data_IF_304665126173
#
_entry.id   IF_304665126173
#
_cell.length_a   1.000
_cell.length_b   1.000
_cell.length_c   1.000
_cell.angle_alpha   90.00
_cell.angle_beta   90.00
_cell.angle_gamma   90.00
#
_symmetry.space_group_name_H-M   'P 1'
#
loop_
_entity.id
_entity.type
_entity.pdbx_description
1 polymer ?
#
# COMPACT_ATOMS: atom_id res chain seq x y z
N UNK A 1 -70.30 36.51 -34.44
CA UNK A 1 -71.13 36.38 -33.04
C UNK A 1 -69.97 35.16 -32.87
N UNK A 2 -69.40 34.66 -31.19
CA UNK A 2 -68.08 34.73 -31.50
C UNK A 2 -68.12 33.04 -30.71
N UNK A 3 -66.67 33.26 -31.27
CA UNK A 3 -65.46 32.23 -30.35
C UNK A 3 -65.92 30.63 -29.23
N UNK A 4 -64.93 29.75 -29.40
CA UNK A 4 -63.55 30.18 -28.57
C UNK A 4 -61.88 29.82 -28.84
N UNK A 5 -61.23 30.09 -28.73
CA UNK A 5 -60.31 30.15 -28.07
C UNK A 5 -59.37 28.46 -28.24
N UNK A 6 -58.10 28.30 -28.43
CA UNK A 6 -56.86 28.30 -27.25
C UNK A 6 -55.16 28.54 -27.89
N UNK A 7 -54.48 28.75 -27.37
CA UNK A 7 -53.04 28.66 -27.23
C UNK A 7 -52.29 29.39 -27.94
N UNK A 8 -51.03 30.57 -26.51
CA UNK A 8 -49.90 30.80 -26.79
C UNK A 8 -49.13 29.79 -27.01
N UNK A 9 -47.43 29.85 -27.40
CA UNK A 9 -46.93 31.09 -27.73
C UNK A 9 -45.34 30.59 -28.34
N UNK A 10 -44.61 31.50 -29.53
CA UNK A 10 -43.18 30.97 -29.71
C UNK A 10 -42.86 32.48 -30.64
N UNK A 11 -41.51 33.05 -30.12
CA UNK A 11 -40.96 33.81 -30.72
C UNK A 11 -39.31 34.11 -29.78
N UNK A 12 -38.33 34.11 -30.42
CA UNK A 12 -36.97 34.23 -30.14
C UNK A 12 -37.23 35.84 -30.63
N UNK A 13 -35.91 36.53 -30.00
CA UNK A 13 -34.84 37.45 -30.61
C UNK A 13 -35.18 39.37 -30.46
N UNK A 14 -34.11 39.79 -30.30
CA UNK A 14 -32.73 40.40 -30.66
C UNK A 14 -31.51 40.86 -29.66
N UNK A 15 -30.75 41.36 -30.09
CA UNK A 15 -29.41 42.12 -29.43
C UNK A 15 -30.28 43.53 -28.85
N UNK A 16 -28.99 44.22 -28.22
CA UNK A 16 -27.77 45.29 -28.39
C UNK A 16 -27.09 45.60 -26.99
N UNK A 17 -25.82 45.84 -27.47
CA UNK A 17 -24.36 47.01 -26.67
C UNK A 17 -23.47 46.50 -25.19
N UNK A 18 -23.05 47.07 -25.51
CA UNK A 18 -21.57 47.15 -24.31
C UNK A 18 -21.47 48.48 -23.77
N UNK A 19 -21.26 48.87 -22.48
CA UNK A 19 -19.99 49.26 -22.52
C UNK A 19 -18.80 49.05 -21.06
N UNK A 20 -17.93 49.39 -21.36
CA UNK A 20 -16.64 49.48 -20.17
C UNK A 20 -16.51 50.16 -18.86
N UNK A 21 -15.84 49.58 -18.14
CA UNK A 21 -15.74 50.31 -16.46
C UNK A 21 -15.12 51.41 -16.26
N UNK A 22 -15.01 52.09 -15.51
CA UNK A 22 -14.11 53.91 -15.33
C UNK A 22 -13.62 53.55 -13.78
N UNK A 23 -12.52 54.00 -13.77
CA UNK A 23 -11.69 54.02 -12.74
C UNK A 23 -12.29 55.32 -11.43
N UNK A 24 -12.07 54.85 -10.41
CA UNK A 24 -11.91 56.19 -9.06
C UNK A 24 -10.83 56.25 -7.98
N UNK A 25 -10.19 56.78 -7.86
CA UNK A 25 -9.03 56.98 -6.55
C UNK A 25 -9.78 57.79 -5.47
N UNK A 26 -9.03 57.03 -4.12
CA UNK A 26 -8.63 58.06 -3.21
C UNK A 26 -9.94 59.55 -2.62
N UNK A 27 -10.25 59.46 -1.08
CA UNK A 27 -9.90 60.52 -0.76
C UNK A 27 -10.88 60.13 1.18
N UNK A 28 -10.16 60.22 2.03
CA UNK A 28 -10.74 60.39 3.51
C UNK A 28 -9.38 60.66 4.60
N UNK A 29 -9.40 62.05 5.21
CA UNK A 29 -8.70 62.30 6.42
C UNK A 29 -9.10 63.23 7.35
N UNK A 30 -9.09 63.39 8.68
CA UNK A 30 -9.52 63.95 9.73
C UNK A 30 -11.03 63.58 9.94
N UNK A 31 -11.38 63.69 11.10
CA UNK A 31 -10.29 64.40 12.81
C UNK A 31 -10.80 65.22 13.88
N UNK A 32 -10.66 63.70 14.93
CA UNK A 32 -11.18 64.57 16.20
C UNK A 32 -9.22 64.33 17.12
N UNK A 33 -9.90 65.27 18.48
CA UNK A 33 -8.35 65.16 19.17
C UNK A 33 -9.29 65.05 20.85
N UNK A 34 -8.47 65.00 21.80
CA UNK A 34 -7.12 66.18 21.97
C UNK A 34 -6.12 65.21 22.99
N UNK A 35 -5.00 65.32 23.74
CA UNK A 35 -4.42 65.54 24.59
C UNK A 35 -4.09 64.44 25.85
N UNK A 36 -2.74 64.28 26.53
CA UNK A 36 -1.84 64.77 26.78
C UNK A 36 -0.41 63.67 26.77
N UNK A 37 0.51 64.64 26.22
CA UNK A 37 1.97 63.75 26.44
C UNK A 37 3.58 64.50 26.26
N UNK A 38 4.18 65.05 27.28
CA UNK A 38 5.32 66.15 27.39
C UNK A 38 6.47 65.50 26.71
N UNK A 39 6.94 66.38 25.97
CA UNK A 39 8.09 66.13 25.75
C UNK A 39 9.43 65.35 26.85
N UNK A 40 10.51 64.70 25.79
CA UNK A 40 11.48 64.41 26.63
C UNK A 40 12.52 63.18 25.51
N UNK A 41 13.89 63.43 25.25
CA UNK A 41 14.63 63.48 24.18
C UNK A 41 15.64 62.52 24.55
N UNK A 42 16.09 61.43 24.04
CA UNK A 42 16.88 60.77 23.65
C UNK A 42 17.28 59.58 24.94
N UNK A 43 18.41 58.40 24.71
CA UNK A 43 18.70 58.12 23.47
C UNK A 43 18.14 56.73 23.10
N UNK A 44 18.42 56.17 21.79
CA UNK A 44 18.23 54.76 21.40
C UNK A 44 19.31 53.81 21.69
N UNK A 45 18.85 52.96 22.97
CA UNK A 45 19.92 51.29 23.65
C UNK A 45 19.42 50.68 22.78
N UNK A 46 20.21 49.60 22.07
CA UNK A 46 20.18 48.55 21.45
C UNK A 46 19.97 47.26 22.21
N UNK A 47 18.46 46.21 22.18
CA UNK A 47 18.45 45.62 23.17
C UNK A 47 19.71 44.16 22.93
N UNK A 48 20.31 43.72 23.46
CA UNK A 48 21.03 42.08 23.42
C UNK A 48 19.58 41.26 22.62
N UNK A 49 20.28 40.35 22.09
CA UNK A 49 19.25 39.27 21.92
C UNK A 49 19.30 38.43 22.76
N UNK A 50 19.04 38.56 23.99
CA UNK A 50 19.02 37.35 25.37
C UNK A 50 18.43 37.38 25.76
N UNK A 51 17.54 35.99 25.99
CA UNK A 51 16.76 36.16 27.34
C UNK A 51 15.04 36.30 26.66
N UNK A 52 14.58 35.86 25.63
CA UNK A 52 13.08 35.19 25.96
C UNK A 52 13.23 33.62 25.48
N UNK A 53 13.49 33.19 27.01
CA UNK A 53 13.33 31.71 26.95
C UNK A 53 11.83 31.07 26.75
N UNK A 54 10.90 31.22 25.96
CA UNK A 54 9.49 31.09 25.23
C UNK A 54 9.36 29.25 25.38
N UNK A 55 9.26 28.91 26.82
CA UNK A 55 9.25 27.45 27.40
C UNK A 55 7.98 26.92 26.96
N UNK A 56 7.20 27.04 25.80
CA UNK A 56 6.55 25.79 25.73
C UNK A 56 7.31 24.41 25.45
N UNK A 57 6.47 23.40 25.87
CA UNK A 57 7.34 21.92 25.63
C UNK A 57 6.69 21.60 24.42
N UNK A 58 7.98 21.92 23.40
CA UNK A 58 7.89 21.47 21.90
C UNK A 58 8.56 19.63 22.27
N UNK A 59 7.46 19.05 22.68
CA UNK A 59 7.64 17.52 22.47
C UNK A 59 9.07 17.50 21.11
N UNK A 60 9.72 16.64 21.92
CA UNK A 60 11.19 16.63 20.82
C UNK A 60 11.26 15.40 20.19
N UNK A 61 9.74 15.70 19.07
CA UNK A 61 9.75 13.97 18.56
C UNK A 61 11.27 13.64 17.69
N UNK A 62 11.89 12.79 17.20
CA UNK A 62 12.82 12.06 17.16
C UNK A 62 12.48 11.64 15.36
N UNK A 63 12.77 11.69 14.34
CA UNK A 63 12.61 10.81 13.41
C UNK A 63 13.27 9.61 13.33
N UNK A 64 12.84 8.93 12.20
CA UNK A 64 13.18 7.53 12.03
C UNK A 64 15.24 7.59 11.65
N UNK A 65 15.72 8.84 10.96
CA UNK A 65 16.89 8.48 11.03
C UNK A 65 17.76 8.85 12.26
N UNK A 66 16.77 9.99 13.20
CA UNK A 66 17.56 10.54 14.64
C UNK A 66 17.32 9.20 15.84
N UNK A 67 16.28 8.31 15.46
CA UNK A 67 15.77 6.63 16.50
C UNK A 67 17.01 6.02 15.92
N UNK A 68 17.19 5.87 14.50
CA UNK A 68 18.57 5.23 13.50
C UNK A 68 20.24 5.37 14.69
N UNK A 69 20.40 6.85 14.23
CA UNK A 69 21.56 6.91 14.44
C UNK A 69 22.01 7.14 16.23
N UNK A 70 20.77 7.25 17.10
CA UNK A 70 20.52 7.33 18.57
C UNK A 70 20.95 5.52 18.66
N UNK A 71 20.03 4.91 18.10
CA UNK A 71 20.82 3.13 18.00
C UNK A 71 22.00 2.56 17.99
N UNK A 72 22.73 3.16 16.81
CA UNK A 72 23.97 3.18 16.44
C UNK A 72 25.27 3.45 17.16
N UNK A 73 24.90 4.80 17.74
CA UNK A 73 25.72 5.67 19.00
C UNK A 73 25.61 4.56 20.29
N UNK A 74 24.59 4.13 20.50
CA UNK A 74 24.30 3.35 21.74
C UNK A 74 24.94 1.66 21.83
N UNK A 75 25.44 1.59 20.84
CA UNK A 75 26.33 0.39 20.22
C UNK A 75 28.03 0.82 20.80
N UNK A 76 28.06 -0.02 21.45
CA UNK A 76 29.77 -0.24 21.89
C UNK A 76 30.28 -0.78 20.57
N UNK A 77 31.36 -0.22 19.96
CA UNK A 77 31.92 -0.90 18.56
C UNK A 77 32.47 -1.59 18.82
N UNK A 78 32.42 -3.21 19.37
CA UNK A 78 33.25 -4.23 19.23
C UNK A 78 34.22 -4.76 17.82
N UNK A 79 35.29 -3.79 17.55
CA UNK A 79 36.24 -3.92 16.48
C UNK A 79 37.07 -5.40 17.03
N UNK A 80 35.91 -6.23 16.59
CA UNK A 80 37.05 -7.59 16.23
C UNK A 80 38.17 -7.72 15.64
N UNK A 81 39.02 -8.00 15.83
CA UNK A 81 39.98 -8.10 14.62
C UNK A 81 39.33 -9.69 13.65
N UNK A 82 39.86 -9.25 12.38
CA UNK A 82 39.65 -9.76 11.62
C UNK A 82 40.69 -11.24 11.69
N UNK A 83 40.21 -12.33 11.61
CA UNK A 83 41.13 -13.59 11.66
C UNK A 83 41.73 -13.75 10.09
N UNK A 84 42.99 -13.79 9.99
CA UNK A 84 44.02 -13.77 8.84
C UNK A 84 43.84 -15.40 8.49
N UNK A 85 42.79 -15.76 7.69
CA UNK A 85 42.64 -17.08 6.81
C UNK A 85 43.98 -16.90 5.83
N UNK A 86 45.00 -17.75 5.82
CA UNK A 86 45.79 -18.42 4.70
C UNK A 86 44.97 -19.06 3.67
N UNK A 87 45.28 -19.29 2.60
CA UNK A 87 44.55 -20.07 1.82
C UNK A 87 45.29 -21.53 1.36
N UNK A 88 44.75 -22.35 1.54
CA UNK A 88 44.96 -23.72 1.35
C UNK A 88 44.56 -24.45 -0.12
N UNK A 89 45.20 -25.05 -0.50
CA UNK A 89 45.09 -25.50 -2.00
C UNK A 89 43.91 -26.40 -2.68
N UNK A 90 43.39 -26.26 -3.18
CA UNK A 90 42.33 -27.73 -3.42
C UNK A 90 42.76 -29.15 -4.46
N UNK A 91 42.44 -29.81 -3.50
CA UNK A 91 42.37 -31.22 -4.26
C UNK A 91 41.51 -32.00 -4.64
N UNK A 92 41.19 -32.25 -6.35
CA UNK A 92 40.37 -33.05 -6.99
C UNK A 92 39.95 -34.07 -6.17
N UNK A 93 38.92 -34.68 -6.11
CA UNK A 93 38.64 -35.94 -6.17
C UNK A 93 37.32 -36.52 -6.57
N UNK A 94 37.00 -37.46 -7.16
CA UNK A 94 36.18 -38.56 -7.53
C UNK A 94 35.37 -39.32 -7.29
N UNK A 95 33.98 -39.56 -7.38
CA UNK A 95 33.02 -40.71 -6.37
C UNK A 95 33.57 -41.56 -7.48
N UNK A 96 33.90 -42.85 -6.88
CA UNK A 96 33.57 -44.52 -7.41
C UNK A 96 32.12 -45.04 -6.87
N UNK A 97 31.89 -45.70 -7.78
CA UNK A 97 30.77 -46.61 -7.02
C UNK A 97 31.14 -48.22 -7.14
N UNK A 98 31.19 -48.80 -5.80
CA UNK A 98 31.60 -50.24 -6.00
C UNK A 98 30.50 -50.90 -4.99
N UNK A 99 30.37 -51.98 -6.10
CA UNK A 99 29.10 -52.80 -5.33
C UNK A 99 29.91 -54.27 -4.71
N UNK A 100 28.48 -54.62 -3.54
CA UNK A 100 28.84 -55.57 -2.78
C UNK A 100 27.83 -56.64 -2.64
N UNK A 101 28.23 -57.50 -3.13
CA UNK A 101 26.83 -59.16 -2.87
C UNK A 101 26.92 -59.89 -1.66
N UNK A 102 25.96 -60.34 -1.09
CA UNK A 102 26.06 -61.84 -0.95
C UNK A 102 24.77 -62.42 -1.36
N UNK A 103 24.44 -63.53 -1.37
CA UNK A 103 24.79 -64.99 -0.86
C UNK A 103 23.89 -65.54 -0.62
N UNK A 104 24.21 -66.85 -1.13
CA UNK A 104 23.32 -68.63 -1.25
C UNK A 104 22.80 -68.72 0.43
N UNK A 105 22.38 -69.59 0.99
CA UNK A 105 21.11 -70.26 0.45
C UNK A 105 20.45 -71.37 1.51
N UNK A 106 18.90 -71.16 0.87
CA UNK A 106 18.32 -72.95 1.87
C UNK A 106 17.14 -72.95 1.15
N UNK A 107 16.60 -74.27 0.87
CA UNK A 107 15.42 -74.81 -0.01
C UNK A 107 14.20 -74.95 0.57
N UNK A 108 13.08 -75.07 0.48
CA UNK A 108 11.95 -75.67 0.91
C UNK A 108 10.64 -75.71 -0.11
N UNK A 109 11.04 -77.25 -0.75
CA UNK A 109 10.31 -77.69 -1.67
C UNK A 109 8.95 -78.57 -1.09
N UNK A 110 7.70 -78.11 -2.22
CA UNK A 110 6.68 -79.04 -1.73
C UNK A 110 5.62 -78.81 -3.28
N UNK A 111 5.74 -79.81 -4.10
CA UNK A 111 4.41 -80.34 -4.98
C UNK A 111 3.23 -79.89 -5.27
N UNK A 112 2.66 -79.66 -5.93
CA UNK A 112 2.39 -80.32 -6.78
C UNK A 112 1.45 -79.65 -7.90
N UNK A 113 0.41 -80.39 -9.52
CA UNK A 113 1.01 -80.50 -10.47
C UNK A 113 0.70 -79.84 -11.81
N UNK A 114 1.80 -80.44 -12.93
CA UNK A 114 1.25 -79.12 -14.09
C UNK A 114 0.25 -79.92 -14.65
N UNK A 115 -0.99 -79.40 -15.40
CA UNK A 115 -2.44 -79.47 -16.14
C UNK A 115 -1.98 -78.76 -17.56
N UNK A 116 -2.70 -79.00 -18.49
CA UNK A 116 -2.22 -78.36 -20.14
C UNK A 116 -2.73 -77.01 -20.69
N UNK A 117 -2.05 -76.26 -21.17
CA UNK A 117 -2.33 -75.14 -21.63
C UNK A 117 -3.43 -74.96 -22.66
N UNK A 118 -4.71 -74.44 -22.41
CA UNK A 118 -5.50 -74.24 -23.42
C UNK A 118 -6.19 -72.78 -23.05
N UNK A 119 -5.41 -71.98 -24.47
CA UNK A 119 -6.53 -70.69 -25.02
C UNK A 119 -7.02 -70.01 -24.48
N UNK A 120 -6.75 -69.25 -23.10
CA UNK A 120 -7.70 -68.38 -22.79
C UNK A 120 -8.03 -66.79 -23.82
N UNK A 121 -9.19 -66.82 -24.48
CA UNK A 121 -9.42 -65.75 -25.11
C UNK A 121 -9.30 -63.96 -24.78
N UNK A 122 -8.96 -63.49 -25.26
CA UNK A 122 -8.87 -61.89 -25.15
C UNK A 122 -9.94 -61.50 -24.09
N UNK A 123 -9.58 -60.79 -22.84
CA UNK A 123 -10.63 -60.34 -22.04
C UNK A 123 -11.14 -58.89 -22.77
N UNK A 124 -13.00 -59.66 -23.06
CA UNK A 124 -13.70 -58.21 -23.90
C UNK A 124 -13.32 -56.94 -22.46
N UNK A 125 -14.07 -55.73 -23.30
CA UNK A 125 -13.38 -54.73 -22.64
C UNK A 125 -14.60 -53.88 -21.26
N UNK A 126 -15.18 -54.72 -21.05
CA UNK A 126 -16.23 -55.25 -20.17
C UNK A 126 -14.96 -55.47 -18.76
N UNK A 127 -14.51 -56.75 -19.04
CA UNK A 127 -13.51 -57.16 -17.96
C UNK A 127 -12.78 -56.13 -17.52
N UNK A 128 -11.91 -54.98 -18.39
CA UNK A 128 -11.31 -54.69 -18.13
C UNK A 128 -11.46 -53.03 -17.29
N UNK A 129 -13.00 -52.87 -17.69
CA UNK A 129 -13.61 -51.99 -16.50
C UNK A 129 -14.16 -51.75 -15.31
N UNK A 130 -14.20 -52.99 -15.39
CA UNK A 130 -14.38 -53.52 -13.89
C UNK A 130 -13.36 -53.62 -13.11
N UNK A 131 -12.29 -53.44 -13.98
CA UNK A 131 -10.92 -53.81 -12.93
C UNK A 131 -9.57 -52.44 -12.24
N UNK A 132 -10.33 -51.27 -13.18
CA UNK A 132 -9.84 -50.48 -12.72
C UNK A 132 -10.69 -49.32 -11.95
N UNK A 133 -10.23 -48.50 -10.73
CA UNK A 133 -10.40 -47.36 -9.61
C UNK A 133 -11.07 -46.61 -10.72
N UNK A 134 -12.82 -46.51 -10.68
CA UNK A 134 -13.08 -45.59 -11.66
C UNK A 134 -12.09 -44.49 -11.01
N UNK A 135 -12.32 -43.05 -11.50
CA UNK A 135 -11.79 -41.99 -11.21
C UNK A 135 -12.71 -41.21 -10.28
N UNK A 136 -12.58 -40.61 -9.12
CA UNK A 136 -13.57 -39.99 -8.23
C UNK A 136 -14.13 -38.58 -9.06
N UNK A 137 -15.76 -38.84 -10.00
CA UNK A 137 -15.73 -37.60 -10.70
C UNK A 137 -16.11 -36.34 -9.71
N UNK A 138 -16.11 -36.66 -8.37
CA UNK A 138 -16.68 -35.34 -7.77
C UNK A 138 -15.24 -34.13 -7.32
N UNK A 139 -14.42 -34.96 -7.60
CA UNK A 139 -12.78 -34.60 -7.10
C UNK A 139 -12.31 -33.56 -8.40
N UNK A 140 -12.68 -33.45 -9.35
CA UNK A 140 -12.01 -33.01 -10.63
C UNK A 140 -12.92 -32.20 -12.02
N UNK A 141 -13.52 -31.22 -11.40
CA UNK A 141 -14.39 -30.70 -12.04
C UNK A 141 -13.94 -30.41 -13.98
N UNK A 142 -11.99 -30.13 -13.49
CA UNK A 142 -11.73 -29.61 -14.87
C UNK A 142 -11.37 -30.61 -16.02
N UNK A 143 -11.93 -32.24 -15.69
CA UNK A 143 -11.35 -32.92 -16.47
C UNK A 143 -12.44 -32.91 -17.98
N UNK A 144 -13.65 -32.33 -17.72
CA UNK A 144 -14.65 -32.17 -18.80
C UNK A 144 -14.20 -30.90 -19.28
N UNK A 145 -13.91 -29.69 -19.08
CA UNK A 145 -14.13 -28.03 -19.52
C UNK A 145 -12.49 -28.24 -19.72
N UNK A 146 -12.26 -28.00 -21.15
CA UNK A 146 -11.77 -27.52 -21.70
C UNK A 146 -11.07 -26.00 -21.65
N UNK A 147 -10.17 -25.97 -20.67
CA UNK A 147 -9.74 -24.52 -20.25
C UNK A 147 -9.84 -23.59 -21.25
N UNK A 148 -10.69 -22.58 -20.97
CA UNK A 148 -10.84 -21.69 -21.88
C UNK A 148 -9.82 -20.47 -21.81
N UNK A 149 -8.95 -20.27 -23.56
CA UNK A 149 -8.43 -19.33 -23.50
C UNK A 149 -8.57 -18.30 -22.96
N UNK A 150 -7.97 -17.19 -22.31
CA UNK A 150 -8.84 -15.87 -21.92
C UNK A 150 -8.64 -14.76 -22.77
N UNK A 151 -9.58 -14.24 -22.96
CA UNK A 151 -10.01 -13.23 -23.82
C UNK A 151 -8.79 -12.00 -24.21
N UNK A 152 -8.03 -12.35 -25.39
CA UNK A 152 -7.11 -10.67 -25.53
C UNK A 152 -8.05 -9.46 -25.33
N UNK A 153 -7.87 -8.36 -24.29
CA UNK A 153 -8.33 -6.97 -24.41
C UNK A 153 -7.97 -6.11 -24.75
N UNK A 154 -7.93 -5.60 -25.89
CA UNK A 154 -7.36 -4.62 -26.74
C UNK A 154 -6.10 -4.44 -27.27
N UNK A 155 -5.39 -3.39 -27.64
CA UNK A 155 -4.45 -3.75 -28.82
C UNK A 155 -4.70 -4.45 -30.30
N UNK A 156 -3.91 -4.61 -30.78
CA UNK A 156 -4.04 -5.68 -31.96
C UNK A 156 -4.26 -6.94 -31.87
N UNK A 157 -3.91 -7.57 -31.03
CA UNK A 157 -4.77 -9.28 -30.84
C UNK A 157 -5.96 -8.79 -29.96
N UNK A 158 -6.77 -8.29 -29.28
CA UNK A 158 -7.99 -7.85 -29.27
C UNK A 158 -8.77 -7.24 -30.67
N UNK A 159 -8.25 -6.68 -31.29
CA UNK A 159 -8.35 -5.87 -32.64
C UNK A 159 -8.70 -7.07 -33.53
N UNK A 160 -7.96 -7.92 -33.41
CA UNK A 160 -8.18 -9.26 -34.70
C UNK A 160 -9.41 -9.98 -33.98
N UNK A 161 -9.47 -10.28 -32.98
CA UNK A 161 -10.50 -11.30 -31.54
C UNK A 161 -11.36 -10.27 -32.04
N UNK A 162 -12.20 -8.88 -32.33
CA UNK A 162 -13.28 -8.35 -32.43
C UNK A 162 -13.36 -8.38 -34.13
N UNK A 163 -12.37 -8.15 -34.80
CA UNK A 163 -13.13 -8.24 -36.24
C UNK A 163 -13.53 -9.80 -36.43
N UNK A 164 -12.92 -10.22 -36.01
CA UNK A 164 -12.99 -12.01 -36.08
C UNK A 164 -13.67 -12.72 -35.59
N UNK A 165 -15.09 -11.53 -35.12
CA UNK A 165 -16.10 -12.15 -34.28
C UNK A 165 -15.94 -12.99 -33.33
N UNK A 166 -14.53 -13.41 -32.52
CA UNK A 166 -14.12 -14.22 -31.72
C UNK A 166 -13.78 -15.64 -32.28
N UNK A 167 -13.65 -15.39 -33.39
CA UNK A 167 -12.79 -16.73 -34.12
C UNK A 167 -11.13 -17.08 -34.16
N UNK A 168 -10.66 -16.17 -33.94
CA UNK A 168 -9.25 -15.89 -33.63
C UNK A 168 -9.18 -15.21 -32.21
N UNK A 169 -8.55 -16.28 -31.29
CA UNK A 169 -7.97 -16.02 -30.03
C UNK A 169 -6.78 -16.59 -29.96
N UNK A 170 -5.75 -15.20 -30.57
CA UNK A 170 -4.46 -15.52 -29.88
C UNK A 170 -4.24 -15.28 -28.77
N UNK A 171 -5.08 -15.31 -27.40
CA UNK A 171 -4.29 -15.19 -26.42
C UNK A 171 -3.75 -13.51 -25.88
N UNK A 172 -4.16 -13.73 -24.76
CA UNK A 172 -3.64 -12.31 -23.93
C UNK A 172 -2.18 -12.05 -24.34
N UNK A 173 -1.72 -10.56 -24.74
CA UNK A 173 0.26 -10.23 -25.07
C UNK A 173 0.61 -10.37 -23.73
N UNK A 174 2.21 -10.13 -23.85
CA UNK A 174 2.74 -10.30 -22.60
C UNK A 174 2.52 -8.96 -21.46
N UNK A 175 2.33 -8.02 -21.94
CA UNK A 175 1.68 -6.88 -21.26
C UNK A 175 0.23 -7.57 -20.23
N UNK A 176 -0.49 -7.70 -21.33
CA UNK A 176 -1.70 -8.07 -20.58
C UNK A 176 -1.65 -9.40 -19.72
N UNK A 177 -0.90 -10.61 -20.17
CA UNK A 177 -0.69 -11.31 -19.08
C UNK A 177 0.04 -11.39 -17.82
N UNK A 178 0.82 -10.11 -17.57
CA UNK A 178 1.25 -9.78 -16.65
C UNK A 178 0.42 -8.42 -15.22
N UNK A 179 -0.51 -7.95 -16.38
CA UNK A 179 -1.65 -7.13 -15.72
C UNK A 179 -2.48 -8.46 -14.76
N UNK A 180 -2.82 -9.23 -15.81
CA UNK A 180 -4.21 -10.66 -15.39
C UNK A 180 -2.97 -11.20 -13.79
N UNK A 181 -1.59 -11.36 -14.08
CA UNK A 181 -0.91 -11.78 -13.24
C UNK A 181 -1.27 -11.40 -11.50
N UNK A 182 -0.77 -10.28 -11.93
CA UNK A 182 -1.30 -9.07 -10.95
C UNK A 182 -2.65 -8.78 -10.70
N UNK A 183 -3.17 -9.27 -11.11
CA UNK A 183 -4.96 -9.04 -10.92
C UNK A 183 -5.27 -10.15 -9.78
N UNK A 184 -4.28 -11.54 -10.54
CA UNK A 184 -4.63 -12.63 -10.03
C UNK A 184 -4.00 -12.76 -8.48
N UNK A 185 -2.82 -12.05 -8.18
CA UNK A 185 -1.84 -11.68 -6.70
C UNK A 185 -2.64 -11.41 -5.95
N UNK A 186 -3.20 -9.97 -6.03
CA UNK A 186 -4.30 -9.47 -5.95
C UNK A 186 -5.35 -9.86 -4.99
N UNK A 187 -6.19 -10.41 -6.04
CA UNK A 187 -7.21 -11.10 -5.47
C UNK A 187 -7.14 -12.25 -4.73
N UNK A 188 -5.55 -13.01 -4.42
CA UNK A 188 -6.25 -14.03 -3.59
C UNK A 188 -7.05 -14.10 -2.16
N UNK A 189 -7.59 -15.06 -1.94
CA UNK A 189 -8.01 -15.11 -0.71
C UNK A 189 -7.37 -15.51 0.56
N UNK A 190 -7.98 -14.36 1.50
CA UNK A 190 -6.94 -14.38 2.66
C UNK A 190 -7.62 -15.20 3.68
N UNK A 191 -6.68 -16.31 4.51
CA UNK A 191 -7.23 -16.87 5.70
C UNK A 191 -6.92 -16.10 7.02
N UNK A 192 -7.03 -15.16 7.28
CA UNK A 192 -7.01 -14.32 8.49
C UNK A 192 -7.26 -12.52 7.80
N UNK A 193 -6.78 -11.93 8.89
CA UNK A 193 -7.02 -10.37 9.00
C UNK A 193 -5.20 -9.88 9.18
N UNK A 194 -4.98 -9.38 8.05
CA UNK A 194 -3.68 -8.68 7.81
C UNK A 194 -3.69 -7.21 7.57
N UNK A 195 -2.51 -7.07 8.36
CA UNK A 195 -2.07 -5.42 8.52
C UNK A 195 -0.84 -4.78 7.66
N UNK A 196 -0.90 -3.57 6.63
CA UNK A 196 0.30 -3.24 6.42
C UNK A 196 0.73 -1.68 6.82
N UNK A 197 1.47 -1.70 7.72
CA UNK A 197 1.63 -0.08 8.11
C UNK A 197 2.60 0.38 6.83
N UNK A 198 2.26 1.74 6.82
CA UNK A 198 2.45 2.83 5.84
C UNK A 198 3.50 3.87 6.85
N UNK A 199 5.02 3.84 6.41
CA UNK A 199 5.91 4.47 7.21
C UNK A 199 6.52 5.18 6.33
N UNK A 200 6.63 6.75 6.49
CA UNK A 200 7.60 7.86 5.85
C UNK A 200 8.59 8.47 6.14
N UNK A 201 9.66 8.87 6.29
CA UNK A 201 10.76 9.77 6.64
C UNK A 201 10.64 10.98 6.61
N UNK A 202 10.44 11.50 5.41
CA UNK A 202 10.07 12.92 5.65
C UNK A 202 8.43 13.30 5.07
N UNK A 203 7.95 14.35 5.49
CA UNK A 203 6.76 14.78 5.37
C UNK A 203 6.55 15.15 3.67
N UNK A 204 5.45 15.23 2.88
CA UNK A 204 4.66 15.87 1.27
C UNK A 204 6.35 14.28 0.40
N UNK A 205 6.31 13.00 0.91
CA UNK A 205 7.33 12.35 -0.16
C UNK A 205 5.92 11.66 -0.63
N UNK A 206 4.62 11.04 -0.42
CA UNK A 206 3.88 10.98 -0.95
C UNK A 206 3.37 9.56 -0.39
N UNK A 207 3.31 9.00 1.12
CA UNK A 207 2.95 8.61 1.75
C UNK A 207 1.36 7.95 2.09
N UNK A 208 0.88 8.83 2.18
CA UNK A 208 -0.71 9.30 2.26
C UNK A 208 -1.42 8.71 0.96
N UNK A 209 -0.70 9.87 -0.15
CA UNK A 209 -0.99 8.94 -1.50
C UNK A 209 -1.02 7.90 -1.80
N UNK A 210 0.09 7.41 -1.39
CA UNK A 210 0.66 5.76 -1.52
C UNK A 210 -0.39 5.01 -0.99
N UNK A 211 -1.03 5.06 0.22
CA UNK A 211 -1.82 4.17 0.79
C UNK A 211 -3.44 4.04 0.40
N UNK A 212 -3.82 5.78 0.33
CA UNK A 212 -5.09 6.07 -0.59
C UNK A 212 -4.89 5.15 -2.00
N UNK A 213 -4.16 5.56 -2.97
CA UNK A 213 -3.55 4.73 -4.28
C UNK A 213 -3.26 3.20 -4.08
N UNK A 214 -3.17 2.32 -2.89
CA UNK A 214 -2.63 1.15 -2.94
C UNK A 214 -4.05 0.81 -2.54
N UNK A 215 -4.62 1.15 -1.41
CA UNK A 215 -5.84 0.79 -0.90
C UNK A 215 -7.28 0.79 -1.89
N UNK A 216 -6.78 1.90 -2.69
CA UNK A 216 -8.52 2.04 -4.00
C UNK A 216 -7.58 0.70 -5.16
N UNK A 217 -6.46 0.58 -5.04
CA UNK A 217 -6.44 -1.20 -6.13
C UNK A 217 -6.72 -1.86 -5.48
N UNK A 218 -6.32 -2.14 -4.53
CA UNK A 218 -6.72 -3.46 -3.58
C UNK A 218 -8.60 -3.42 -3.84
N UNK A 219 -9.28 -2.29 -3.33
CA UNK A 219 -10.22 -2.27 -3.97
C UNK A 219 -11.33 -2.41 -4.93
N UNK A 220 -10.34 -1.89 -6.01
CA UNK A 220 -10.63 -2.55 -7.37
C UNK A 220 -10.49 -4.03 -7.27
N UNK A 221 -9.82 -4.87 -7.37
CA UNK A 221 -9.23 -6.01 -7.42
C UNK A 221 -9.57 -7.20 -6.65
N UNK A 222 -9.75 -6.88 -4.96
CA UNK A 222 -10.26 -8.00 -4.75
C UNK A 222 -11.60 -7.72 -4.00
N UNK A 223 -12.03 -9.07 -3.81
CA UNK A 223 -13.37 -9.91 -3.49
C UNK A 223 -13.87 -8.89 -2.37
N UNK A 224 -13.09 -9.06 -1.21
CA UNK A 224 -13.76 -8.20 0.22
C UNK A 224 -12.99 -6.56 -0.13
N UNK A 225 -13.96 -5.91 0.44
CA UNK A 225 -12.72 -4.38 0.54
C UNK A 225 -12.20 -4.42 1.76
N UNK A 226 -10.71 -3.47 1.52
CA UNK A 226 -9.63 -3.51 2.02
C UNK A 226 -10.27 -1.36 3.72
N UNK A 227 -9.94 -2.12 4.41
CA UNK A 227 -9.53 -0.55 5.15
C UNK A 227 -8.57 -0.29 5.17
N UNK A 228 -8.60 1.50 5.40
CA UNK A 228 -7.35 1.85 5.45
C UNK A 228 -7.50 3.36 7.12
N UNK A 229 -6.60 2.69 7.94
CA UNK A 229 -6.88 3.49 8.96
C UNK A 229 -5.66 4.77 8.82
N UNK A 230 -6.08 5.79 9.04
CA UNK A 230 -5.07 6.91 9.67
C UNK A 230 -4.63 6.81 10.80
N UNK A 231 -3.42 7.03 11.28
CA UNK A 231 -3.11 7.06 12.30
C UNK A 231 -1.30 8.14 12.27
N UNK A 232 -1.80 9.02 11.66
CA UNK A 232 -0.74 10.41 11.20
C UNK A 232 -1.45 11.15 12.36
N UNK A 233 -0.47 11.94 13.35
CA UNK A 233 -0.63 12.74 14.77
C UNK A 233 -0.42 14.04 13.65
N UNK A 234 0.90 14.19 12.76
CA UNK A 234 1.06 15.38 12.11
C UNK A 234 0.13 16.12 11.02
N UNK A 235 -0.69 15.36 10.46
CA UNK A 235 -1.65 15.72 9.69
C UNK A 235 -2.56 14.36 9.25
N UNK A 236 -4.02 14.11 9.39
CA UNK A 236 -5.02 13.40 9.29
C UNK A 236 -5.24 13.38 7.94
N UNK A 237 -4.76 12.96 7.31
CA UNK A 237 -4.83 13.80 5.55
C UNK A 237 -5.27 12.54 4.46
N UNK A 238 -5.37 11.70 5.67
CA UNK A 238 -5.77 10.21 4.64
C UNK A 238 -7.61 10.16 3.92
N UNK A 239 -8.24 10.55 4.39
CA UNK A 239 -9.82 11.11 4.01
C UNK A 239 -10.07 12.34 2.78
N UNK A 240 -8.99 13.01 3.43
CA UNK A 240 -8.46 14.11 2.29
C UNK A 240 -8.17 13.62 1.42
N UNK A 241 -7.37 13.03 0.99
CA UNK A 241 -7.03 12.94 -0.48
C UNK A 241 -7.81 11.45 -1.05
N UNK A 242 -8.90 10.40 0.02
CA UNK A 242 -9.81 10.11 -0.88
C UNK A 242 -10.73 10.42 -1.42
N UNK A 243 -11.52 11.57 -0.69
CA UNK A 243 -12.40 11.86 -1.31
C UNK A 243 -12.35 13.82 -1.44
N UNK A 244 -11.66 14.62 -1.42
CA UNK A 244 -11.52 15.42 -1.21
C UNK A 244 -11.64 16.19 -0.41
N UNK A 245 -11.59 18.49 -0.21
CA UNK A 245 -11.74 18.69 0.87
C UNK A 245 -13.15 19.06 0.94
N UNK A 246 -13.98 18.42 0.50
CA UNK A 246 -15.33 19.12 0.43
C UNK A 246 -16.42 18.43 1.18
N UNK A 247 -15.57 17.35 2.17
CA UNK A 247 -16.57 16.73 3.12
C UNK A 247 -16.35 17.49 4.38
N UNK A 248 -15.24 17.62 4.91
CA UNK A 248 -14.59 18.67 6.13
C UNK A 248 -15.36 19.54 6.42
N UNK A 249 -15.84 20.51 4.90
CA UNK A 249 -16.35 21.79 5.40
C UNK A 249 -18.30 21.55 5.62
N UNK A 250 -18.45 20.24 5.44
CA UNK A 250 -20.25 20.00 5.77
C UNK A 250 -20.35 19.22 6.99
N UNK A 251 -19.66 18.84 7.65
CA UNK A 251 -19.91 18.43 8.73
C UNK A 251 -18.50 17.73 9.34
N UNK A 252 -18.46 17.72 10.73
CA UNK A 252 -17.35 17.48 11.41
C UNK A 252 -17.26 15.59 10.68
N UNK A 253 -15.97 15.48 10.68
CA UNK A 253 -16.16 13.84 9.97
C UNK A 253 -15.92 13.12 11.32
N UNK A 254 -16.54 11.85 11.43
CA UNK A 254 -15.98 10.87 12.58
C UNK A 254 -14.60 10.65 12.22
N UNK A 255 -13.72 10.48 13.76
CA UNK A 255 -12.37 10.49 13.52
C UNK A 255 -12.05 8.91 14.26
N UNK A 256 -11.14 8.57 14.21
CA UNK A 256 -10.40 7.83 15.20
C UNK A 256 -10.91 7.21 16.88
N UNK A 257 -10.87 8.69 17.26
CA UNK A 257 -11.11 9.05 18.13
C UNK A 257 -12.37 8.83 18.93
N UNK A 258 -13.50 9.51 18.10
CA UNK A 258 -14.80 9.03 17.82
C UNK A 258 -15.12 7.25 18.18
N UNK A 259 -14.17 6.61 17.23
CA UNK A 259 -14.55 4.93 17.23
C UNK A 259 -14.10 4.33 18.83
N UNK A 260 -13.10 4.95 19.03
CA UNK A 260 -12.01 4.75 20.04
C UNK A 260 -13.17 4.63 21.60
N UNK A 261 -13.55 5.94 21.51
CA UNK A 261 -14.86 6.59 22.98
C UNK A 261 -15.94 5.23 22.64
N UNK A 262 -16.30 5.47 21.76
CA UNK A 262 -17.18 4.20 21.47
C UNK A 262 -17.14 2.94 21.26
N UNK A 263 -15.99 1.94 21.34
CA UNK A 263 -15.53 1.04 21.06
C UNK A 263 -16.36 -0.09 21.44
N UNK A 264 -16.51 -0.08 22.47
CA UNK A 264 -17.20 -1.30 23.38
C UNK A 264 -18.88 -1.37 22.63
N UNK A 265 -19.21 -0.30 21.89
CA UNK A 265 -20.52 -0.43 21.57
C UNK A 265 -20.30 -0.94 19.92
N UNK A 266 -19.49 -0.97 19.29
CA UNK A 266 -19.30 -1.74 18.42
C UNK A 266 -19.46 -3.21 18.08
N UNK A 267 -20.64 -3.36 17.70
CA UNK A 267 -21.17 -4.84 17.77
C UNK A 267 -21.49 -5.34 16.70
N UNK A 268 -21.11 -4.54 15.64
CA UNK A 268 -21.82 -4.88 14.10
C UNK A 268 -21.16 -4.28 13.05
N UNK A 269 -20.38 -4.47 11.34
CA UNK A 269 -20.13 -3.82 10.17
C UNK A 269 -21.07 -2.56 10.26
N UNK A 270 -22.02 -2.86 10.59
CA UNK A 270 -23.35 -1.64 10.66
C UNK A 270 -23.10 -1.06 11.57
N UNK A 271 -22.46 -0.96 12.71
CA UNK A 271 -22.52 -0.08 13.82
C UNK A 271 -21.08 0.78 13.52
N UNK A 272 -20.35 -0.29 12.93
CA UNK A 272 -18.72 0.22 12.78
C UNK A 272 -18.82 1.26 11.54
N UNK A 273 -19.86 1.32 10.22
CA UNK A 273 -19.93 2.07 9.44
C UNK A 273 -20.23 3.38 9.42
N UNK A 274 -20.92 3.53 11.03
CA UNK A 274 -21.14 4.96 11.73
C UNK A 274 -19.91 5.75 11.85
N UNK A 275 -18.53 5.43 11.98
CA UNK A 275 -17.07 5.64 11.75
C UNK A 275 -16.47 5.62 10.83
N UNK A 276 -16.72 5.28 9.84
CA UNK A 276 -15.92 5.15 8.64
C UNK A 276 -16.52 5.95 6.99
N UNK A 277 -15.34 6.39 6.58
CA UNK A 277 -16.02 7.06 5.14
C UNK A 277 -15.51 5.70 4.11
N UNK A 278 -15.94 6.34 2.95
CA UNK A 278 -16.22 5.29 1.73
C UNK A 278 -15.78 5.79 0.46
N UNK A 279 -14.05 5.52 0.05
CA UNK A 279 -13.97 5.95 -1.37
C UNK A 279 -14.07 4.84 -2.28
N UNK A 280 -14.85 4.44 -2.82
CA UNK A 280 -15.59 3.30 -3.73
C UNK A 280 -16.17 2.20 -2.95
N UNK A 281 -14.87 1.46 -2.87
CA UNK A 281 -15.08 -0.14 -1.94
C UNK A 281 -13.89 -0.26 -0.72
N UNK A 282 -12.63 1.20 -1.12
CA UNK A 282 -11.84 1.41 -0.08
C UNK A 282 -12.84 2.19 1.09
N UNK A 283 -12.74 1.08 2.38
CA UNK A 283 -13.43 1.68 3.87
C UNK A 283 -12.03 2.64 4.50
N UNK A 284 -11.92 4.01 4.96
CA UNK A 284 -11.65 4.70 6.03
C UNK A 284 -11.71 5.17 7.08
N UNK A 285 -10.38 5.58 7.97
CA UNK A 285 -11.22 5.83 9.39
C UNK A 285 -9.91 6.81 9.39
N UNK A 286 -10.45 7.95 9.77
CA UNK A 286 -10.08 9.40 9.53
C UNK A 286 -9.06 9.72 10.74
N UNK A 287 -8.05 10.04 10.65
CA UNK A 287 -7.29 10.69 11.51
C UNK A 287 -7.98 11.24 12.18
N UNK A 288 -7.63 11.85 13.19
CA UNK A 288 -7.83 13.35 14.61
C UNK A 288 -7.08 14.10 14.02
N UNK A 289 -7.67 15.74 13.95
CA UNK A 289 -7.52 16.74 13.19
C UNK A 289 -6.65 17.72 14.45
N UNK A 290 -7.14 16.99 15.42
CA UNK A 290 -6.74 18.17 17.26
C UNK A 290 -4.82 17.27 17.33
N UNK A 291 -3.97 18.26 16.82
CA UNK A 291 -2.89 17.32 17.06
C UNK A 291 -2.56 17.42 18.83
N UNK A 292 -3.80 17.74 20.12
CA UNK A 292 -3.18 17.43 21.22
C UNK A 292 -3.43 16.23 21.45
N UNK A 293 -5.04 15.77 20.94
CA UNK A 293 -5.90 14.86 20.65
C UNK A 293 -5.34 13.39 19.88
N UNK A 294 -4.74 13.97 18.82
CA UNK A 294 -4.03 13.21 17.74
C UNK A 294 -2.74 12.44 18.17
N UNK A 295 -1.80 13.44 19.15
CA UNK A 295 -0.64 13.17 19.83
C UNK A 295 -0.77 12.17 21.07
N UNK A 296 -2.09 11.80 21.58
CA UNK A 296 -2.64 10.64 22.51
C UNK A 296 -3.18 9.38 22.46
N UNK A 297 -3.22 9.13 21.15
CA UNK A 297 -3.25 7.80 21.03
C UNK A 297 -2.32 6.94 21.02
N UNK A 298 -2.53 5.98 21.81
CA UNK A 298 -1.33 5.02 22.51
C UNK A 298 -1.42 3.51 21.74
N UNK A 299 -0.40 2.50 22.27
CA UNK A 299 -0.34 1.59 21.31
C UNK A 299 -1.72 0.70 21.65
N UNK A 300 -1.85 0.45 23.20
CA UNK A 300 -2.87 -0.28 23.82
C UNK A 300 -4.11 0.48 22.75
N UNK A 301 -4.23 1.15 22.85
CA UNK A 301 -6.08 1.90 22.14
C UNK A 301 -5.91 1.57 20.51
N UNK A 302 -4.52 1.83 19.85
CA UNK A 302 -4.66 1.28 18.73
C UNK A 302 -4.65 0.05 18.33
N UNK A 303 -4.32 -1.12 19.01
CA UNK A 303 -4.12 -2.34 19.47
C UNK A 303 -5.83 -2.73 19.27
N UNK A 304 -6.60 -1.83 20.25
CA UNK A 304 -7.82 -2.29 20.54
C UNK A 304 -8.97 -2.18 18.91
N UNK A 305 -8.70 -1.05 18.24
CA UNK A 305 -9.13 -0.52 17.20
C UNK A 305 -8.36 -1.95 15.75
N UNK A 306 -7.01 -2.21 16.00
CA UNK A 306 -6.82 -2.87 15.01
C UNK A 306 -7.35 -4.43 15.73
N UNK A 307 -7.90 -4.74 16.27
CA UNK A 307 -8.80 -5.68 17.01
C UNK A 307 -10.45 -5.78 16.44
N UNK A 308 -10.69 -4.51 16.63
CA UNK A 308 -11.83 -4.52 16.30
C UNK A 308 -11.91 -4.57 14.26
N UNK A 309 -11.55 -3.91 13.71
CA UNK A 309 -10.70 -3.91 12.42
C UNK A 309 -10.62 -5.74 12.03
N UNK A 310 -9.92 -6.23 13.04
CA UNK A 310 -9.71 -7.61 12.63
C UNK A 310 -11.05 -8.74 12.11
N UNK A 311 -12.44 -8.44 12.97
CA UNK A 311 -13.55 -8.86 12.85
C UNK A 311 -14.47 -8.91 11.35
N UNK A 312 -13.55 -7.90 10.56
CA UNK A 312 -14.68 -7.24 10.04
C UNK A 312 -13.84 -7.31 8.33
N UNK A 313 -12.28 -7.02 8.24
CA UNK A 313 -11.01 -6.86 7.08
C UNK A 313 -10.33 -7.10 7.32
N UNK A 314 -10.39 -8.06 5.78
CA UNK A 314 -8.79 -9.11 5.64
C UNK A 314 -7.94 -8.69 5.41
N UNK A 315 -7.89 -7.35 4.95
CA UNK A 315 -6.75 -6.17 4.94
C UNK A 315 -7.53 -5.33 4.86
N UNK A 316 -5.82 -4.69 5.97
CA UNK A 316 -6.36 -3.24 6.81
C UNK A 316 -4.58 -2.69 6.18
N UNK A 317 -4.99 -1.52 5.84
CA UNK A 317 -3.66 -0.57 5.63
C UNK A 317 -3.17 0.41 6.79
N UNK A 318 -2.60 0.63 7.37
CA UNK A 318 -2.08 1.81 8.95
C UNK A 318 -1.31 3.19 7.94
N UNK A 319 -2.14 4.34 7.61
CA UNK A 319 -1.09 4.98 7.16
C UNK A 319 -0.43 6.11 8.80
N UNK A 320 0.93 5.35 8.24
CA UNK A 320 1.46 6.25 9.79
C UNK A 320 1.96 7.53 9.73
N UNK A 321 2.43 8.20 11.18
CA UNK A 321 2.78 9.29 11.02
C UNK A 321 4.35 9.68 10.85
N UNK A 322 5.38 10.76 10.44
CA UNK A 322 6.71 11.24 10.08
C UNK A 322 7.37 10.67 11.30
N UNK A 323 7.16 10.37 12.63
CA UNK A 323 7.95 10.19 13.77
C UNK A 323 8.59 8.50 14.15
N UNK A 324 9.23 8.21 14.82
CA UNK A 324 9.24 7.18 15.22
C UNK A 324 8.64 7.43 17.07
N UNK A 325 8.82 7.86 17.37
CA UNK A 325 8.56 8.42 18.63
C UNK A 325 6.76 8.96 18.97
N UNK A 326 5.87 8.51 18.11
CA UNK A 326 4.79 8.51 18.18
C UNK A 326 3.88 7.85 19.64
N UNK A 327 2.85 7.34 19.94
CA UNK A 327 2.81 6.78 21.27
C UNK A 327 2.20 5.32 20.59
N UNK A 328 1.42 5.28 19.44
CA UNK A 328 0.92 4.48 18.93
C UNK A 328 1.78 3.18 18.10
N UNK A 329 3.40 3.80 17.85
CA UNK A 329 4.02 3.09 17.08
C UNK A 329 4.58 1.85 17.18
N UNK A 330 4.57 1.05 18.46
CA UNK A 330 4.96 0.17 18.70
C UNK A 330 3.61 -0.64 18.99
N UNK A 331 2.30 -0.08 18.87
CA UNK A 331 1.48 -1.07 19.12
C UNK A 331 0.91 -1.15 17.55
N UNK A 332 1.34 -0.24 16.44
CA UNK A 332 1.03 -0.42 14.82
C UNK A 332 2.52 -1.71 14.18
N UNK A 333 3.32 -1.22 14.91
CA UNK A 333 4.67 -2.29 14.57
C UNK A 333 4.78 -3.83 15.31
N UNK A 334 3.62 -3.91 16.21
CA UNK A 334 3.58 -4.99 16.94
C UNK A 334 2.72 -5.69 15.96
N UNK A 335 1.77 -5.41 15.57
CA UNK A 335 0.01 -5.89 14.64
C UNK A 335 0.32 -5.79 12.83
N UNK A 336 1.70 -5.09 12.40
CA UNK A 336 2.07 -5.06 11.43
C UNK A 336 2.62 -6.85 10.75
N UNK A 337 1.88 -7.04 9.63
CA UNK A 337 1.96 -8.28 9.51
C UNK A 337 3.40 -8.14 7.97
N UNK A 338 3.19 -6.60 7.28
CA UNK A 338 3.65 -6.27 6.16
C UNK A 338 4.09 -4.54 6.52
N UNK A 339 5.19 -4.46 5.87
CA UNK A 339 5.79 -2.47 5.84
C UNK A 339 5.92 -2.47 4.72
N UNK A 340 5.21 -1.45 4.33
CA UNK A 340 5.75 -0.40 3.28
C UNK A 340 6.27 0.87 3.79
N UNK A 341 7.90 1.38 2.86
CA UNK A 341 8.77 2.50 3.58
C UNK A 341 8.43 3.15 2.28
N UNK A 342 7.80 4.70 2.19
CA UNK A 342 7.49 5.29 1.66
C UNK A 342 9.24 6.34 1.57
N UNK A 343 9.29 6.44 0.45
CA UNK A 343 11.04 7.10 -0.04
C UNK A 343 10.46 8.14 -1.16
N UNK A 344 11.74 8.85 -1.89
CA UNK A 344 11.46 9.52 -2.61
C UNK A 344 12.93 9.40 -3.00
N UNK A 345 13.42 9.70 -4.69
CA UNK A 345 14.62 9.74 -5.35
C UNK A 345 15.75 11.00 -4.93
N UNK A 346 16.62 10.55 -3.98
CA UNK A 346 17.65 11.42 -3.15
C UNK A 346 18.26 10.60 -2.58
N UNK A 347 19.61 10.75 -2.62
CA UNK A 347 20.62 10.20 -1.44
C UNK A 347 20.41 9.89 0.06
N UNK A 348 19.49 11.22 0.29
CA UNK A 348 19.48 11.18 1.95
C UNK A 348 17.58 10.37 1.90
N UNK A 349 17.04 10.38 0.91
CA UNK A 349 16.10 9.20 0.57
C UNK A 349 16.40 7.76 0.91
N UNK A 350 17.56 7.68 0.32
CA UNK A 350 17.94 6.09 -0.03
C UNK A 350 18.14 5.94 1.49
N UNK A 351 19.42 6.88 2.61
CA UNK A 351 20.45 6.64 3.28
C UNK A 351 19.47 6.60 4.75
N UNK A 352 17.97 7.15 4.27
CA UNK A 352 16.90 7.18 5.21
C UNK A 352 16.05 6.01 5.51
N UNK A 353 15.88 5.09 4.36
CA UNK A 353 15.45 4.34 4.19
C UNK A 353 15.79 2.62 4.32
N UNK A 354 17.05 2.99 4.63
CA UNK A 354 18.37 2.04 5.21
C UNK A 354 18.43 1.96 6.80
N UNK A 355 18.55 3.25 7.19
CA UNK A 355 18.79 3.41 9.06
C UNK A 355 16.71 2.98 9.03
N UNK A 356 15.89 3.49 8.62
CA UNK A 356 14.61 2.42 9.11
C UNK A 356 14.76 1.35 9.24
N UNK A 357 15.31 0.47 7.96
CA UNK A 357 14.89 -1.21 8.12
C UNK A 357 16.36 -1.48 8.91
N UNK A 358 17.23 -1.06 9.81
CA UNK A 358 18.13 -1.24 10.64
C UNK A 358 17.84 -0.84 12.31
N UNK A 359 16.94 0.25 11.74
CA UNK A 359 16.23 0.43 13.54
C UNK A 359 15.16 -0.31 13.76
N UNK A 360 13.94 -1.19 12.92
CA UNK A 360 13.47 -1.92 12.53
C UNK A 360 14.12 -3.16 13.81
N UNK A 361 15.26 -3.48 12.77
CA UNK A 361 15.57 -5.03 13.38
C UNK A 361 16.79 -4.96 14.49
N UNK A 362 16.89 -3.69 14.71
CA UNK A 362 17.31 -3.71 16.19
C UNK A 362 16.35 -3.63 17.42
N UNK A 363 15.53 -3.16 17.10
CA UNK A 363 14.41 -2.80 17.78
C UNK A 363 12.78 -3.69 17.84
N UNK A 364 13.66 -5.22 17.45
CA UNK A 364 12.67 -6.29 17.54
C UNK A 364 11.52 -6.93 16.40
N UNK A 365 11.30 -5.94 15.50
CA UNK A 365 11.09 -5.93 14.03
C UNK A 365 11.87 -6.37 13.12
N UNK A 366 12.49 -7.34 13.20
CA UNK A 366 13.63 -8.02 12.36
C UNK A 366 13.08 -8.69 11.10
N UNK A 367 11.62 -9.33 11.21
CA UNK A 367 11.20 -9.76 10.31
C UNK A 367 10.38 -8.97 9.15
N UNK A 368 9.71 -7.81 9.95
CA UNK A 368 8.92 -6.74 9.37
C UNK A 368 10.11 -6.36 8.47
N UNK A 369 11.94 -5.33 9.19
CA UNK A 369 12.30 -5.33 8.36
C UNK A 369 13.13 -6.05 7.27
N UNK A 370 13.10 -7.52 7.14
CA UNK A 370 13.26 -8.21 5.91
C UNK A 370 12.53 -8.35 4.96
N UNK A 371 11.22 -8.58 5.31
CA UNK A 371 9.82 -8.15 4.64
C UNK A 371 9.64 -7.08 4.18
N UNK A 372 10.22 -6.33 4.34
CA UNK A 372 9.68 -4.52 4.15
C UNK A 372 9.55 -4.56 2.01
N UNK A 373 8.71 -3.87 1.99
CA UNK A 373 8.58 -3.12 0.50
C UNK A 373 9.26 -1.35 1.05
N UNK A 374 9.95 -1.29 -0.12
CA UNK A 374 10.48 -0.11 -0.29
C UNK A 374 9.81 0.52 -1.85
N UNK A 375 9.23 1.73 -1.30
CA UNK A 375 8.22 2.62 -2.59
C UNK A 375 8.67 3.64 -3.05
N UNK A 376 9.31 3.90 -3.75
CA UNK A 376 10.03 4.84 -4.02
C UNK A 376 9.41 6.06 -5.19
N UNK A 377 8.90 7.35 -4.92
CA UNK A 377 8.43 8.04 -5.79
C UNK A 377 9.14 8.72 -6.37
N UNK A 378 8.81 9.40 -7.72
CA UNK A 378 9.23 10.04 -8.92
C UNK A 378 8.35 11.82 -8.36
N UNK A 379 9.59 12.53 -8.54
CA UNK A 379 8.97 14.06 -8.27
C UNK A 379 9.90 15.07 -9.60
N UNK A 380 9.12 16.23 -9.88
CA UNK A 380 9.23 16.92 -11.23
C UNK A 380 10.78 18.03 -10.66
N UNK A 381 10.67 17.76 -9.07
CA UNK A 381 12.63 18.47 -8.75
C UNK A 381 13.75 17.36 -8.66
N UNK A 382 13.55 16.49 -9.12
CA UNK A 382 14.71 15.72 -8.68
C UNK A 382 16.04 15.61 -10.06
N UNK A 383 16.92 16.16 -8.96
CA UNK A 383 17.97 16.72 -9.75
C UNK A 383 18.82 15.53 -10.50
N UNK A 384 19.28 16.50 -11.19
CA UNK A 384 19.95 15.29 -12.98
C UNK A 384 21.37 14.98 -12.23
N UNK A 385 21.75 15.23 -11.00
CA UNK A 385 23.07 14.47 -10.68
C UNK A 385 21.98 13.38 -9.62
N UNK A 386 21.41 13.32 -9.11
CA UNK A 386 20.60 12.12 -8.63
C UNK A 386 20.68 11.24 -9.59
N UNK A 387 21.84 10.14 -9.35
CA UNK A 387 21.86 8.44 -9.88
C UNK A 387 20.47 8.05 -9.37
N UNK A 388 19.63 7.78 -10.40
CA UNK A 388 18.39 6.75 -9.99
C UNK A 388 18.72 5.50 -9.97
N UNK A 389 19.17 4.97 -10.70
CA UNK A 389 19.57 3.52 -11.16
C UNK A 389 20.54 3.26 -10.02
N UNK A 390 21.80 3.52 -9.50
CA UNK A 390 22.15 3.63 -8.42
C UNK A 390 21.53 3.38 -7.08
N UNK A 391 20.19 4.85 -6.56
CA UNK A 391 19.57 4.19 -5.81
C UNK A 391 18.59 3.03 -5.47
N UNK A 392 18.53 2.96 -6.89
CA UNK A 392 17.54 1.20 -6.91
C UNK A 392 18.40 0.81 -6.74
N UNK A 393 19.56 -0.25 -7.45
CA UNK A 393 20.33 -1.17 -6.83
C UNK A 393 20.76 -0.88 -5.06
N UNK A 394 21.32 -0.05 -5.11
CA UNK A 394 21.42 0.29 -3.50
C UNK A 394 20.05 -0.79 -2.51
N UNK A 395 18.71 -0.18 -2.78
CA UNK A 395 17.44 -0.15 -2.18
C UNK A 395 17.41 -1.21 -2.86
N UNK A 396 17.32 -2.24 -3.66
CA UNK A 396 16.51 -3.50 -3.70
C UNK A 396 17.94 -4.60 -3.24
N UNK A 397 19.00 -4.51 -2.53
CA UNK A 397 20.03 -4.98 -1.76
C UNK A 397 19.22 -5.40 -0.33
N UNK A 398 18.62 -4.56 0.00
CA UNK A 398 18.21 -4.59 1.66
C UNK A 398 16.81 -4.65 1.88
N UNK A 399 16.05 -4.88 1.05
CA UNK A 399 14.73 -5.06 0.98
C UNK A 399 14.07 -6.79 0.16
N UNK A 400 12.78 -6.71 1.14
CA UNK A 400 12.18 -8.09 -0.11
C UNK A 400 11.81 -7.59 -1.52
N UNK A 401 11.26 -5.94 -1.66
CA UNK A 401 10.97 -5.61 -3.04
C UNK A 401 10.86 -4.52 -2.99
N UNK A 402 11.60 -4.10 -3.81
CA UNK A 402 11.36 -2.03 -4.37
C UNK A 402 10.75 -2.12 -5.44
N UNK A 403 9.73 -0.90 -5.63
CA UNK A 403 7.96 -0.80 -6.34
C UNK A 403 9.01 0.79 -6.86
N UNK A 404 9.02 1.43 -8.16
CA UNK A 404 9.15 3.12 -8.13
C UNK A 404 7.82 2.81 -8.90
N UNK A 405 7.28 4.03 -8.09
CA UNK A 405 5.79 5.02 -8.73
C UNK A 405 6.34 5.86 -9.65
N UNK A 406 6.12 6.26 -10.68
CA UNK A 406 6.50 7.67 -11.61
C UNK A 406 5.80 8.46 -11.27
N UNK A 407 6.36 9.76 -11.63
CA UNK A 407 5.62 11.30 -11.29
C UNK A 407 4.41 11.25 -11.83
N UNK A 408 3.61 11.34 -10.88
CA UNK A 408 1.97 11.85 -11.56
C UNK A 408 1.68 12.84 -10.51
N UNK A 409 1.01 13.84 -11.75
CA UNK A 409 0.04 15.36 -10.94
C UNK A 409 -0.97 14.45 -10.15
N UNK A 410 -2.18 13.78 -10.68
CA UNK A 410 -2.61 13.30 -9.70
C UNK A 410 -2.60 12.29 -8.63
N UNK A 411 -1.73 12.41 -8.14
CA UNK A 411 -0.62 12.15 -6.69
C UNK A 411 -0.40 13.40 -6.18
N UNK A 412 0.44 13.94 -6.81
CA UNK A 412 1.40 15.12 -6.40
C UNK A 412 0.96 16.07 -5.71
N UNK A 413 -0.27 16.94 -6.96
CA UNK A 413 -0.95 18.02 -6.14
C UNK A 413 -1.29 17.93 -4.76
N UNK A 414 -1.54 17.26 -3.97
CA UNK A 414 -2.31 16.79 -2.68
C UNK A 414 -3.80 16.84 -2.75
N UNK A 415 -4.28 16.46 -4.21
CA UNK A 415 -5.85 16.56 -4.06
C UNK A 415 -6.36 15.76 -4.20
N UNK A 416 -7.53 15.22 -4.38
CA UNK A 416 -8.25 13.75 -4.43
C UNK A 416 -7.58 12.76 -5.45
N UNK A 417 -7.05 11.49 -4.94
CA UNK A 417 -6.63 10.56 -5.35
C UNK A 417 -7.83 9.59 -5.93
N UNK A 418 -8.13 9.54 -7.20
CA UNK A 418 -9.15 8.65 -7.90
C UNK A 418 -8.37 7.70 -8.88
N UNK A 419 -8.40 6.69 -8.92
CA UNK A 419 -7.40 5.90 -9.73
C UNK A 419 -7.86 6.55 -11.18
N UNK A 420 -9.00 6.61 -11.73
CA UNK A 420 -9.61 7.05 -13.28
C UNK A 420 -8.41 7.55 -13.93
N UNK A 421 -8.19 8.71 -13.06
CA UNK A 421 -7.33 9.74 -13.63
C UNK A 421 -5.56 9.80 -13.79
N UNK A 422 -5.14 8.78 -13.20
CA UNK A 422 -4.14 8.29 -13.03
C UNK A 422 -3.37 7.90 -14.64
N UNK A 423 -1.95 8.17 -14.55
CA UNK A 423 -1.56 7.37 -15.96
C UNK A 423 -1.48 6.12 -15.97
N UNK A 424 -1.20 5.29 -16.90
CA UNK A 424 -1.07 3.92 -16.47
C UNK A 424 0.14 2.96 -16.12
N UNK A 425 1.36 3.79 -16.43
CA UNK A 425 2.54 3.38 -15.23
C UNK A 425 2.06 3.51 -13.92
N UNK A 426 1.68 4.69 -13.34
CA UNK A 426 0.99 4.99 -11.63
C UNK A 426 0.22 3.57 -11.32
N UNK A 427 -0.95 3.46 -12.13
CA UNK A 427 -2.08 2.69 -11.96
C UNK A 427 -0.96 0.99 -12.00
N UNK A 428 -0.13 0.77 -12.15
CA UNK A 428 0.65 -0.01 -13.08
C UNK A 428 1.16 -0.09 -11.41
N UNK A 429 2.03 0.72 -11.40
CA UNK A 429 3.19 0.69 -10.00
C UNK A 429 2.15 0.07 -8.52
N UNK A 430 1.03 0.84 -8.41
CA UNK A 430 -0.12 0.76 -7.36
C UNK A 430 -0.25 -0.93 -7.63
N UNK A 431 -0.38 -1.35 -8.75
CA UNK A 431 -0.96 -3.08 -8.80
C UNK A 431 -0.13 -3.85 -8.68
N UNK A 432 1.51 -3.35 -8.43
CA UNK A 432 2.57 -4.04 -8.00
C UNK A 432 2.84 -3.77 -6.79
N UNK A 433 2.50 -2.86 -6.15
CA UNK A 433 2.54 -2.43 -4.48
C UNK A 433 1.50 -3.36 -4.14
N UNK A 434 0.27 -3.42 -4.37
CA UNK A 434 -0.57 -3.86 -4.09
C UNK A 434 -0.64 -5.91 -3.95
N UNK A 435 0.10 -6.01 -4.99
CA UNK A 435 0.18 -7.83 -5.43
C UNK A 435 1.44 -7.85 -4.18
N UNK A 436 2.76 -7.02 -4.14
CA UNK A 436 3.59 -7.08 -3.05
C UNK A 436 3.44 -7.13 -1.95
N UNK A 437 2.38 -6.54 -1.01
CA UNK A 437 1.54 -6.37 -0.07
C UNK A 437 1.24 -7.79 0.16
N UNK A 438 0.01 -8.11 -1.03
CA UNK A 438 -0.79 -9.28 -0.37
C UNK A 438 0.03 -10.51 -0.43
N UNK A 439 1.21 -10.48 -1.31
CA UNK A 439 2.01 -11.73 -1.14
C UNK A 439 2.61 -11.86 -0.14
N UNK A 440 3.27 -10.87 0.73
CA UNK A 440 3.71 -10.36 1.96
C UNK A 440 2.64 -11.25 2.75
N UNK A 441 1.41 -11.36 2.82
CA UNK A 441 0.60 -12.35 4.00
C UNK A 441 0.73 -13.74 3.85
N UNK A 442 1.04 -14.46 4.82
CA UNK A 442 1.19 -15.74 4.63
C UNK A 442 0.54 -16.39 5.99
#
# INVERSE_FOLDING_TARGET
>A
MPDPADQNARAHVEHAGQPSPRRRRDLRRGNSKPTDARTGTMPAATPDPASQANSKPQSRRTSWAEAAAAADAAKPSTTVPAPTRRPASAGFVEPTITTATPGEADEANAARPETPSFRRARPTVAETIAGSPMPDFISSPGLFVKEQKPRPVGGVRGAIYAMTGGSWNLGPGSKQRQEDELAKRISRQLQGSYNTAVLSLKGGIGKTSTTVGVGLTLAEYRGDAPCAIDANPDSGDLVERALGEGLYQQSSPRTISDLLENIDSVDSLTSLARYMHHAGRLHLIAGEQDPEVSDSLTAEEYLQIRKLISNYYSVALTDCGTGVTHNAMSGILQSADNLVIAAGYAVSGAKRARSTLHWLASHGYAELARNAIVVITDKDEVSSRVDKDAIEEHLAGICRELIAVPHDRGVADGDLVTLDVLKPETKRAYKEIAAAIVDGYR
#
